data_IF_222997699155
#
_entry.id   IF_222997699155
#
_cell.length_a   1.000
_cell.length_b   1.000
_cell.length_c   1.000
_cell.angle_alpha   90.00
_cell.angle_beta   90.00
_cell.angle_gamma   90.00
#
_symmetry.space_group_name_H-M   'P 1'
#
loop_
_entity.id
_entity.type
_entity.pdbx_description
1 polymer ?
#
# COMPACT_ATOMS: atom_id res chain seq x y z
N UNK A 1 -54.19 -32.48 3.12
CA UNK A 1 -52.75 -31.32 2.43
C UNK A 1 -52.55 -32.38 1.18
N UNK A 2 -52.68 -31.97 0.05
CA UNK A 2 -52.12 -32.47 -1.53
C UNK A 2 -51.19 -31.84 -1.65
N UNK A 3 -49.82 -32.96 -2.31
CA UNK A 3 -48.97 -32.87 -2.45
C UNK A 3 -49.13 -32.38 -3.97
N UNK A 4 -48.57 -31.81 -4.68
CA UNK A 4 -47.78 -31.29 -5.89
C UNK A 4 -47.12 -32.28 -6.48
N UNK A 5 -48.22 -32.43 -7.88
CA UNK A 5 -47.67 -33.33 -9.30
C UNK A 5 -46.51 -32.53 -9.58
N UNK A 6 -45.30 -32.74 -9.91
CA UNK A 6 -44.40 -32.23 -10.68
C UNK A 6 -44.61 -33.07 -11.99
N UNK A 7 -44.89 -32.06 -13.21
CA UNK A 7 -44.53 -32.44 -14.38
C UNK A 7 -43.49 -32.17 -15.19
N UNK A 8 -42.98 -33.15 -15.74
CA UNK A 8 -41.64 -33.40 -16.51
C UNK A 8 -41.81 -32.26 -17.53
N UNK A 9 -40.82 -31.31 -18.15
CA UNK A 9 -40.56 -30.46 -19.10
C UNK A 9 -40.36 -31.14 -20.45
N UNK A 10 -40.84 -31.05 -21.68
CA UNK A 10 -41.07 -31.51 -22.47
C UNK A 10 -39.60 -31.35 -23.40
N UNK A 11 -39.21 -32.27 -24.38
CA UNK A 11 -38.11 -32.15 -25.10
C UNK A 11 -38.10 -31.20 -26.27
N UNK A 12 -37.43 -30.38 -26.50
CA UNK A 12 -37.74 -28.57 -27.19
C UNK A 12 -36.51 -28.96 -28.15
N UNK A 13 -36.81 -29.36 -29.35
CA UNK A 13 -36.42 -29.82 -30.54
C UNK A 13 -35.10 -28.69 -30.79
N UNK A 14 -34.24 -28.38 -30.20
CA UNK A 14 -33.58 -27.30 -30.34
C UNK A 14 -32.55 -27.60 -31.89
N UNK A 15 -32.58 -26.31 -32.88
CA UNK A 15 -32.38 -26.84 -33.98
C UNK A 15 -30.38 -26.98 -34.25
N UNK A 16 -30.12 -27.51 -35.08
CA UNK A 16 -28.88 -28.38 -35.05
C UNK A 16 -27.93 -26.49 -35.26
N UNK A 17 -26.60 -26.41 -33.89
CA UNK A 17 -25.92 -25.49 -34.20
C UNK A 17 -25.18 -25.74 -36.22
N UNK A 18 -25.28 -24.60 -36.93
CA UNK A 18 -25.03 -24.28 -37.87
C UNK A 18 -23.63 -24.30 -37.94
N UNK A 19 -22.44 -24.68 -38.89
CA UNK A 19 -20.77 -24.78 -38.73
C UNK A 19 -20.56 -22.82 -38.13
N UNK A 20 -20.22 -22.90 -37.17
CA UNK A 20 -20.31 -21.53 -36.79
C UNK A 20 -18.86 -21.46 -37.73
N UNK A 21 -18.18 -20.74 -38.42
CA UNK A 21 -16.84 -20.21 -38.84
C UNK A 21 -15.94 -19.96 -37.69
N UNK A 22 -16.08 -21.04 -36.66
CA UNK A 22 -14.63 -20.56 -35.38
C UNK A 22 -13.25 -20.07 -36.05
N UNK A 23 -12.91 -19.31 -35.54
CA UNK A 23 -11.80 -18.40 -35.24
C UNK A 23 -10.89 -19.61 -34.67
N UNK A 24 -10.57 -20.78 -35.63
CA UNK A 24 -9.57 -22.22 -35.08
C UNK A 24 -8.19 -21.51 -34.95
N UNK A 25 -8.12 -20.80 -33.85
CA UNK A 25 -6.69 -20.28 -33.87
C UNK A 25 -6.29 -21.51 -33.30
N UNK A 26 -4.84 -21.62 -33.80
CA UNK A 26 -4.40 -22.88 -34.34
C UNK A 26 -3.73 -23.73 -33.01
N UNK A 27 -4.64 -25.06 -32.50
CA UNK A 27 -4.72 -25.85 -31.52
C UNK A 27 -3.12 -26.45 -31.30
N UNK A 28 -1.72 -26.15 -32.23
CA UNK A 28 -0.79 -26.34 -31.48
C UNK A 28 -0.47 -24.66 -31.25
N UNK A 29 -0.79 -23.70 -31.27
CA UNK A 29 -0.69 -22.19 -30.52
C UNK A 29 -1.23 -22.05 -28.96
N UNK A 30 -2.29 -22.82 -28.88
CA UNK A 30 -3.11 -23.08 -27.80
C UNK A 30 -1.92 -23.98 -26.78
N UNK A 31 -1.53 -24.70 -27.51
CA UNK A 31 -0.68 -26.09 -26.45
C UNK A 31 0.92 -25.47 -26.27
N UNK A 32 1.17 -24.35 -27.01
CA UNK A 32 2.34 -24.08 -26.91
C UNK A 32 2.22 -22.93 -25.92
N UNK A 33 1.19 -21.97 -25.48
CA UNK A 33 1.55 -20.90 -24.58
C UNK A 33 0.74 -21.53 -23.05
N UNK A 34 0.17 -22.93 -23.60
CA UNK A 34 -0.57 -23.46 -22.01
C UNK A 34 0.72 -24.15 -21.39
N UNK A 35 1.69 -24.67 -21.80
CA UNK A 35 2.76 -24.89 -21.53
C UNK A 35 3.89 -23.81 -19.78
N UNK A 36 3.50 -22.95 -20.54
CA UNK A 36 4.15 -22.32 -19.61
C UNK A 36 3.44 -21.42 -17.88
N UNK A 37 1.88 -21.34 -18.88
CA UNK A 37 1.05 -21.02 -17.64
C UNK A 37 0.91 -22.49 -16.27
N UNK A 38 1.03 -23.23 -16.97
CA UNK A 38 1.14 -24.74 -16.20
C UNK A 38 1.67 -24.63 -15.42
N UNK A 39 3.31 -24.52 -15.99
CA UNK A 39 4.07 -24.43 -14.72
C UNK A 39 4.58 -23.68 -14.13
N UNK A 40 4.07 -22.21 -14.72
CA UNK A 40 4.06 -21.22 -13.49
C UNK A 40 2.98 -21.22 -12.20
N UNK A 41 1.33 -21.48 -12.95
CA UNK A 41 0.29 -22.48 -11.78
C UNK A 41 0.98 -23.29 -10.59
N UNK A 42 1.46 -24.25 -10.94
CA UNK A 42 2.37 -25.32 -10.39
C UNK A 42 3.80 -24.77 -9.27
N UNK A 43 4.36 -23.60 -9.52
CA UNK A 43 5.28 -22.82 -9.05
C UNK A 43 4.77 -22.15 -7.92
N UNK A 44 3.35 -21.70 -8.20
CA UNK A 44 3.17 -21.03 -7.22
C UNK A 44 1.96 -21.55 -6.33
N UNK A 45 1.48 -22.86 -6.73
CA UNK A 45 0.81 -23.50 -5.40
C UNK A 45 1.52 -24.28 -4.73
N UNK A 46 3.42 -24.95 -5.21
CA UNK A 46 4.31 -24.96 -4.43
C UNK A 46 4.88 -23.97 -3.09
N UNK A 47 4.69 -22.58 -3.73
CA UNK A 47 4.61 -21.64 -2.87
C UNK A 47 4.07 -21.35 -1.68
N UNK A 48 2.47 -21.69 -2.48
CA UNK A 48 1.65 -21.48 -1.47
C UNK A 48 1.81 -22.46 -0.27
N UNK A 49 1.67 -23.96 -0.68
CA UNK A 49 1.91 -24.75 0.52
C UNK A 49 2.94 -24.74 0.97
N UNK A 50 4.21 -24.37 1.32
CA UNK A 50 5.67 -24.15 1.77
C UNK A 50 5.06 -23.05 2.88
N UNK A 51 4.41 -21.92 2.28
CA UNK A 51 4.11 -20.91 3.35
C UNK A 51 3.02 -21.58 4.68
N UNK A 52 2.44 -22.27 3.98
CA UNK A 52 1.14 -23.02 5.15
C UNK A 52 2.01 -23.97 5.94
N UNK A 53 3.06 -24.93 5.09
CA UNK A 53 3.48 -25.68 5.68
C UNK A 53 4.81 -25.03 6.78
N UNK A 54 5.13 -24.01 6.58
CA UNK A 54 6.12 -22.88 7.42
C UNK A 54 5.41 -22.10 8.43
N UNK A 55 4.01 -22.04 8.35
CA UNK A 55 3.20 -21.41 9.57
C UNK A 55 2.85 -22.68 10.54
N UNK A 56 2.60 -23.71 9.83
CA UNK A 56 2.38 -24.95 11.36
C UNK A 56 3.39 -25.46 11.69
N UNK A 57 4.40 -26.00 11.35
CA UNK A 57 6.01 -25.85 11.76
C UNK A 57 6.21 -25.04 12.78
N UNK A 58 6.13 -23.80 12.76
CA UNK A 58 5.85 -22.42 13.48
C UNK A 58 5.62 -23.05 14.65
N UNK A 59 3.75 -23.23 14.34
CA UNK A 59 3.02 -23.51 15.49
C UNK A 59 3.66 -24.77 16.60
N UNK A 60 3.84 -25.62 15.35
CA UNK A 60 4.64 -27.07 16.19
C UNK A 60 5.61 -26.80 16.91
N UNK A 61 6.38 -25.79 16.72
CA UNK A 61 7.92 -25.19 17.38
C UNK A 61 7.12 -24.52 19.27
N UNK A 62 6.38 -23.77 18.81
CA UNK A 62 5.83 -22.94 20.01
C UNK A 62 4.94 -23.63 20.90
N UNK A 63 4.78 -25.09 20.14
CA UNK A 63 3.42 -25.92 21.55
C UNK A 63 2.13 -25.83 21.36
N UNK A 64 1.83 -25.08 20.11
CA UNK A 64 0.33 -23.97 19.88
C UNK A 64 -0.31 -25.33 19.29
N UNK A 65 -1.13 -26.45 19.98
CA UNK A 65 -1.87 -27.37 19.24
C UNK A 65 -2.83 -26.80 18.34
N UNK A 66 -3.66 -25.65 18.70
CA UNK A 66 -4.63 -25.20 17.49
C UNK A 66 -4.62 -25.01 15.78
N UNK A 67 -5.46 -25.89 15.88
CA UNK A 67 -5.86 -25.83 14.11
C UNK A 67 -5.64 -24.43 12.99
N UNK A 68 -4.56 -24.39 12.03
CA UNK A 68 -4.95 -22.79 11.50
C UNK A 68 -6.51 -22.63 10.89
N UNK A 69 -7.24 -21.36 11.46
CA UNK A 69 -8.11 -22.06 10.53
C UNK A 69 -8.57 -21.79 8.86
N UNK A 70 -9.87 -22.40 8.31
CA UNK A 70 -9.45 -22.33 6.83
C UNK A 70 -9.64 -20.77 6.09
N UNK A 71 -9.92 -19.89 6.77
CA UNK A 71 -9.88 -18.65 6.48
C UNK A 71 -8.65 -18.21 6.43
N UNK A 72 -7.76 -18.23 7.54
CA UNK A 72 -5.90 -18.06 6.86
C UNK A 72 -5.69 -18.80 6.31
N UNK A 73 -5.85 -19.97 6.15
CA UNK A 73 -5.13 -20.83 4.60
C UNK A 73 -5.56 -20.18 2.94
N UNK A 74 -7.05 -19.72 3.03
CA UNK A 74 -7.10 -19.07 1.73
C UNK A 74 -7.00 -17.92 1.69
N UNK A 75 -7.01 -17.15 2.93
CA UNK A 75 -6.26 -15.88 2.93
C UNK A 75 -4.57 -15.96 1.87
N UNK A 76 -4.01 -16.67 2.60
CA UNK A 76 -2.25 -16.75 2.41
C UNK A 76 -2.26 -17.27 0.89
N UNK A 77 -2.63 -18.34 0.39
CA UNK A 77 -2.93 -18.51 -0.74
C UNK A 77 -3.52 -17.58 -1.67
N UNK A 78 -4.19 -16.48 -1.44
CA UNK A 78 -5.01 -15.69 -1.88
C UNK A 78 -3.91 -14.53 -2.26
N UNK A 79 -3.18 -14.07 -0.90
CA UNK A 79 -2.25 -13.09 -0.89
C UNK A 79 -0.80 -13.66 -1.88
N UNK A 80 -0.61 -15.00 -1.93
CA UNK A 80 0.93 -14.79 -2.20
C UNK A 80 0.43 -15.27 -3.90
N UNK A 81 -0.63 -15.83 -4.30
CA UNK A 81 -1.29 -15.60 -5.89
C UNK A 81 -1.01 -14.59 -6.56
N UNK A 82 -1.51 -13.47 -5.72
CA UNK A 82 -1.71 -12.17 -6.23
C UNK A 82 -0.40 -11.16 -6.46
N UNK A 83 0.17 -11.43 -4.99
CA UNK A 83 1.67 -10.87 -4.69
C UNK A 83 2.57 -11.48 -6.11
N UNK A 84 3.11 -12.10 -6.92
CA UNK A 84 3.98 -12.77 -7.74
C UNK A 84 3.45 -12.25 -8.64
N UNK A 85 1.91 -12.41 -9.09
CA UNK A 85 1.77 -11.71 -10.20
C UNK A 85 1.77 -10.06 -10.25
N UNK A 86 1.37 -9.53 -9.37
CA UNK A 86 1.67 -8.12 -9.27
C UNK A 86 3.35 -7.30 -9.32
N UNK A 87 4.20 -8.55 -8.49
CA UNK A 87 5.35 -8.50 -9.01
C UNK A 87 6.01 -8.02 -10.51
N UNK A 88 5.45 -9.08 -11.07
CA UNK A 88 5.78 -9.47 -12.45
C UNK A 88 5.33 -8.12 -13.43
N UNK A 89 4.06 -7.41 -12.85
CA UNK A 89 3.44 -6.55 -13.61
C UNK A 89 3.97 -5.11 -13.28
N UNK A 90 4.49 -5.11 -11.90
CA UNK A 90 5.28 -3.78 -11.86
C UNK A 90 6.74 -3.69 -12.68
N UNK A 91 7.17 -5.05 -11.96
CA UNK A 91 8.69 -4.87 -12.60
C UNK A 91 8.54 -4.82 -14.38
N UNK A 92 7.47 -4.99 -15.25
CA UNK A 92 7.19 -5.42 -16.32
C UNK A 92 6.86 -3.72 -16.62
N UNK A 93 5.84 -2.98 -16.04
CA UNK A 93 5.65 -1.31 -16.14
C UNK A 93 6.73 -1.03 -15.97
N UNK A 94 7.53 -0.90 -14.82
CA UNK A 94 8.92 -0.41 -14.93
C UNK A 94 9.79 -0.66 -15.92
N UNK A 95 9.77 -1.50 -16.02
CA UNK A 95 10.97 -1.49 -17.80
C UNK A 95 10.23 -0.71 -18.79
N UNK A 96 9.19 -1.03 -18.94
CA UNK A 96 8.45 -0.24 -20.23
C UNK A 96 8.24 1.49 -19.63
N UNK A 97 8.48 1.90 -18.29
CA UNK A 97 8.23 3.40 -17.97
C UNK A 97 9.82 3.57 -18.29
N UNK A 98 10.83 3.59 -17.82
CA UNK A 98 12.20 3.98 -18.11
C UNK A 98 12.87 3.28 -19.38
N UNK A 99 12.15 2.80 -20.59
CA UNK A 99 12.38 2.99 -22.14
C UNK A 99 11.97 3.48 -22.50
N UNK A 100 10.56 3.99 -22.15
CA UNK A 100 9.38 5.14 -22.54
C UNK A 100 10.01 6.76 -22.37
N UNK A 101 10.75 6.82 -20.84
CA UNK A 101 11.15 8.44 -20.60
C UNK A 101 12.81 8.23 -21.44
N UNK A 102 13.89 7.25 -22.29
CA UNK A 102 15.13 7.24 -22.18
C UNK A 102 14.80 7.40 -23.82
N UNK A 103 13.50 6.68 -24.60
CA UNK A 103 13.11 6.84 -25.86
C UNK A 103 13.01 8.66 -25.91
N UNK A 104 11.74 9.33 -25.10
CA UNK A 104 11.13 10.46 -25.10
C UNK A 104 12.26 11.34 -24.97
N UNK A 105 13.72 11.40 -24.16
CA UNK A 105 14.47 11.93 -24.25
C UNK A 105 15.58 11.85 -25.09
N UNK A 106 15.85 10.97 -26.01
CA UNK A 106 16.34 10.69 -27.23
C UNK A 106 15.45 11.61 -28.34
N UNK A 107 14.25 11.67 -28.13
CA UNK A 107 13.35 11.98 -29.41
C UNK A 107 13.62 13.95 -28.77
N UNK A 108 13.19 14.03 -27.62
CA UNK A 108 13.81 15.60 -27.48
C UNK A 108 15.18 15.83 -27.86
N UNK A 109 16.20 15.15 -27.55
CA UNK A 109 17.21 16.02 -28.27
C UNK A 109 17.74 15.45 -29.63
N UNK A 110 17.36 14.67 -30.43
CA UNK A 110 16.92 14.70 -31.67
C UNK A 110 16.54 15.83 -32.66
N UNK A 111 15.01 16.37 -32.13
CA UNK A 111 14.37 17.26 -32.87
C UNK A 111 15.02 18.79 -32.54
N UNK A 112 15.55 18.58 -31.23
CA UNK A 112 16.92 19.82 -31.05
C UNK A 112 17.63 20.27 -31.66
N UNK A 113 18.21 19.34 -32.07
CA UNK A 113 19.82 19.13 -33.07
C UNK A 113 19.16 19.48 -34.32
N UNK A 114 18.07 18.64 -34.78
CA UNK A 114 17.28 19.43 -35.72
C UNK A 114 16.78 20.67 -36.08
N UNK A 115 16.32 20.92 -35.24
CA UNK A 115 15.90 22.49 -35.05
C UNK A 115 16.97 23.49 -35.23
N UNK A 116 18.18 22.92 -34.92
CA UNK A 116 19.59 24.05 -34.71
C UNK A 116 20.17 23.60 -36.37
N UNK A 117 20.09 22.58 -36.69
CA UNK A 117 20.87 22.63 -38.13
C UNK A 117 19.98 23.05 -39.12
N UNK A 118 18.31 23.14 -39.36
CA UNK A 118 17.67 23.97 -40.12
C UNK A 118 17.53 25.38 -40.11
N UNK A 119 18.25 26.08 -38.77
CA UNK A 119 18.28 27.33 -38.69
C UNK A 119 19.23 27.96 -39.37
N UNK A 120 20.09 27.53 -40.36
CA UNK A 120 21.26 27.73 -41.18
C UNK A 120 22.64 28.22 -40.33
N UNK A 121 23.65 27.87 -41.01
CA UNK A 121 25.02 26.91 -40.23
C UNK A 121 25.50 28.44 -39.66
N UNK A 122 25.06 29.57 -40.01
CA UNK A 122 25.66 30.60 -39.14
C UNK A 122 25.44 30.21 -37.26
N UNK A 123 23.95 29.69 -37.31
CA UNK A 123 23.87 29.84 -35.67
C UNK A 123 23.80 28.39 -35.28
N UNK A 124 23.94 28.06 -36.06
CA UNK A 124 24.70 26.51 -35.28
C UNK A 124 25.78 26.61 -35.11
N UNK A 125 26.87 27.52 -35.95
CA UNK A 125 28.34 27.56 -35.67
C UNK A 125 28.52 28.00 -34.03
N UNK A 126 27.49 29.16 -33.95
CA UNK A 126 27.56 29.83 -32.56
C UNK A 126 27.32 29.32 -31.89
N UNK A 127 26.50 28.15 -31.82
CA UNK A 127 25.81 27.31 -30.62
C UNK A 127 26.90 25.85 -30.01
N UNK A 128 27.04 25.65 -31.51
CA UNK A 128 28.54 24.39 -31.37
C UNK A 128 30.38 25.16 -30.53
N UNK A 129 30.41 26.54 -31.01
CA UNK A 129 31.37 27.95 -30.25
C UNK A 129 31.03 27.49 -29.01
N UNK A 130 29.48 28.21 -28.23
CA UNK A 130 29.37 28.31 -26.84
C UNK A 130 29.67 26.92 -26.28
N UNK A 131 28.57 26.07 -26.78
CA UNK A 131 29.27 24.28 -26.42
C UNK A 131 30.58 24.64 -26.10
N UNK A 132 31.57 24.37 -27.26
CA UNK A 132 32.78 24.20 -26.90
C UNK A 132 33.48 25.06 -26.33
N UNK A 133 33.40 26.09 -26.32
CA UNK A 133 33.81 27.34 -25.43
C UNK A 133 33.27 26.84 -23.68
N UNK A 134 32.41 26.22 -23.52
CA UNK A 134 31.94 25.73 -22.28
C UNK A 134 32.62 24.22 -22.22
N UNK A 135 33.02 24.30 -22.86
CA UNK A 135 33.62 22.51 -22.33
C UNK A 135 35.71 22.80 -22.56
N UNK A 136 35.80 23.89 -22.98
CA UNK A 136 37.24 24.25 -22.60
C UNK A 136 37.51 24.95 -21.50
N UNK A 137 36.26 25.20 -21.53
CA UNK A 137 36.61 26.19 -19.65
C UNK A 137 35.79 25.47 -18.34
N UNK A 138 35.31 24.71 -18.13
CA UNK A 138 34.82 23.75 -17.60
C UNK A 138 35.65 22.45 -17.48
N UNK A 139 36.33 21.75 -16.32
CA UNK A 139 36.83 20.60 -16.32
C UNK A 139 35.57 18.91 -17.30
N UNK A 140 35.90 18.17 -18.03
CA UNK A 140 34.97 17.60 -18.32
C UNK A 140 33.84 17.14 -17.76
N UNK A 141 34.39 16.22 -16.37
CA UNK A 141 33.51 16.00 -14.89
C UNK A 141 32.51 17.03 -14.65
N UNK A 142 33.03 18.38 -14.38
CA UNK A 142 32.32 19.36 -13.97
C UNK A 142 30.93 19.39 -14.67
N UNK A 143 31.14 19.46 -16.29
CA UNK A 143 30.32 19.76 -17.43
C UNK A 143 28.89 18.71 -17.08
N UNK A 144 29.72 17.01 -17.20
CA UNK A 144 28.45 16.38 -17.22
C UNK A 144 27.97 15.82 -15.85
N UNK A 145 28.66 16.36 -15.12
CA UNK A 145 27.63 16.49 -13.76
C UNK A 145 26.52 17.59 -13.99
N UNK A 146 26.75 18.86 -14.35
CA UNK A 146 25.94 20.00 -14.27
C UNK A 146 24.55 19.37 -15.32
N UNK A 147 24.89 18.58 -16.45
CA UNK A 147 24.15 18.24 -17.54
C UNK A 147 23.20 16.91 -17.01
N UNK A 148 24.13 15.72 -15.96
CA UNK A 148 23.41 14.92 -15.31
C UNK A 148 22.42 15.13 -14.18
N UNK A 149 22.96 16.22 -13.78
CA UNK A 149 22.25 17.07 -12.31
C UNK A 149 21.12 17.55 -12.61
N UNK A 150 21.05 18.24 -13.80
CA UNK A 150 19.88 19.16 -14.49
C UNK A 150 19.05 18.02 -14.64
N UNK A 151 19.48 17.00 -15.63
CA UNK A 151 18.52 15.89 -15.81
C UNK A 151 18.11 15.41 -14.62
N UNK A 152 18.85 14.81 -13.61
CA UNK A 152 18.18 14.68 -12.37
C UNK A 152 17.19 15.06 -12.04
N UNK A 153 17.51 16.45 -11.37
CA UNK A 153 16.23 17.37 -11.21
C UNK A 153 15.25 17.36 -11.83
N UNK A 154 15.28 17.43 -13.36
CA UNK A 154 14.20 17.78 -13.85
C UNK A 154 13.14 16.24 -14.05
N UNK A 155 14.18 15.04 -14.15
CA UNK A 155 13.07 13.81 -14.08
C UNK A 155 12.71 13.76 -12.70
N UNK A 156 13.27 13.84 -11.68
CA UNK A 156 12.32 13.97 -10.02
C UNK A 156 11.13 14.83 -10.05
N UNK A 157 11.56 15.63 -10.72
CA UNK A 157 10.22 17.24 -10.50
C UNK A 157 8.70 16.72 -11.39
N UNK A 158 9.67 15.82 -12.75
CA UNK A 158 8.50 15.49 -13.28
C UNK A 158 7.94 14.27 -12.97
N UNK A 159 8.85 13.34 -12.17
CA UNK A 159 8.49 12.20 -11.66
C UNK A 159 7.40 12.08 -10.74
N UNK A 160 7.87 13.34 -9.31
CA UNK A 160 7.07 13.72 -8.39
C UNK A 160 5.70 14.16 -8.99
N UNK A 161 5.68 15.17 -10.29
CA UNK A 161 4.65 15.86 -10.61
C UNK A 161 3.71 14.93 -11.64
N UNK A 162 3.81 13.46 -12.15
CA UNK A 162 3.18 12.81 -12.74
C UNK A 162 2.71 11.75 -12.02
N UNK A 163 3.19 10.91 -10.80
CA UNK A 163 3.10 10.07 -9.66
C UNK A 163 2.29 10.41 -8.68
N UNK A 164 2.65 11.83 -8.39
CA UNK A 164 1.49 12.44 -7.16
C UNK A 164 0.07 12.26 -8.25
N UNK A 165 -0.25 12.83 -9.24
CA UNK A 165 -1.59 12.55 -9.68
C UNK A 165 -1.77 11.28 -10.11
N UNK A 166 -0.90 10.75 -10.47
CA UNK A 166 -0.89 9.47 -10.87
C UNK A 166 -1.23 8.30 -9.48
N UNK A 167 -0.72 8.40 -8.51
CA UNK A 167 -1.31 8.07 -7.30
C UNK A 167 -2.35 8.56 -6.70
N UNK A 168 -2.58 9.77 -6.42
CA UNK A 168 -3.95 9.98 -6.57
C UNK A 168 -4.99 9.96 -7.04
N UNK A 169 -4.60 10.22 -8.65
CA UNK A 169 -6.02 10.18 -9.19
C UNK A 169 -6.07 9.15 -10.52
N UNK A 170 -5.13 8.00 -10.09
CA UNK A 170 -5.51 6.23 -10.89
C UNK A 170 -6.64 5.67 -10.39
N UNK A 171 -7.14 6.29 -8.74
CA UNK A 171 -8.38 5.72 -8.68
C UNK A 171 -9.63 6.67 -9.11
N UNK A 172 -8.98 7.44 -9.67
CA UNK A 172 -10.70 8.48 -10.98
C UNK A 172 -10.35 8.46 -12.32
N UNK A 173 -9.31 8.30 -13.01
CA UNK A 173 -9.07 8.21 -14.11
C UNK A 173 -9.62 7.02 -14.73
N UNK A 174 -9.20 5.31 -13.85
CA UNK A 174 -10.04 4.34 -14.08
C UNK A 174 -11.46 4.29 -14.29
N UNK A 175 -12.02 5.52 -12.96
CA UNK A 175 -13.84 5.44 -13.30
C UNK A 175 -14.34 5.99 -13.95
N UNK A 176 -13.94 6.80 -14.61
CA UNK A 176 -14.41 7.97 -15.56
C UNK A 176 -14.37 7.64 -17.14
N UNK A 177 -13.80 5.92 -17.19
CA UNK A 177 -14.06 6.11 -18.86
C UNK A 177 -15.68 5.40 -19.16
N UNK A 178 -16.51 5.63 -20.04
CA UNK A 178 -17.77 5.73 -20.28
C UNK A 178 -18.39 4.16 -20.94
N UNK A 179 -17.12 2.96 -20.43
CA UNK A 179 -16.82 1.44 -20.10
C UNK A 179 -17.53 1.56 -18.94
N UNK A 180 -17.14 2.37 -18.00
CA UNK A 180 -17.43 2.52 -16.30
C UNK A 180 -19.51 2.88 -16.23
N UNK A 181 -20.12 2.89 -17.06
CA UNK A 181 -21.29 3.06 -16.33
C UNK A 181 -22.46 2.00 -17.05
N UNK A 182 -21.40 0.96 -17.39
CA UNK A 182 -21.96 -0.11 -17.01
C UNK A 182 -22.27 -0.84 -15.56
N UNK A 183 -23.17 -0.36 -14.72
CA UNK A 183 -23.58 -0.68 -13.30
C UNK A 183 -22.59 -1.61 -12.84
N UNK A 184 -21.26 -0.62 -12.34
CA UNK A 184 -20.85 -1.82 -11.06
C UNK A 184 -21.18 -1.36 -9.70
N UNK A 185 -22.57 -2.05 -9.33
CA UNK A 185 -22.69 -2.17 -7.93
C UNK A 185 -21.26 -1.94 -7.44
N UNK A 186 -21.49 -1.57 -5.90
CA UNK A 186 -20.30 -1.53 -5.62
C UNK A 186 -19.45 -2.77 -4.99
N UNK A 187 -19.56 -3.42 -5.57
CA UNK A 187 -19.17 -4.93 -5.18
C UNK A 187 -17.61 -5.21 -5.16
N UNK A 188 -17.03 -4.47 -4.07
CA UNK A 188 -16.47 -5.20 -3.04
C UNK A 188 -14.46 -5.20 -3.28
N UNK A 189 -14.46 -4.77 -4.84
CA UNK A 189 -13.11 -5.44 -4.99
C UNK A 189 -11.67 -4.59 -4.93
N UNK A 190 -11.42 -4.28 -3.53
CA UNK A 190 -10.49 -3.60 -3.61
C UNK A 190 -9.26 -4.64 -4.07
N UNK A 191 -8.18 -4.23 -4.26
CA UNK A 191 -7.24 -5.38 -4.68
C UNK A 191 -7.03 -5.91 -3.35
N UNK A 192 -7.75 -7.73 -3.71
CA UNK A 192 -7.48 -8.31 -3.06
C UNK A 192 -6.52 -8.52 -1.98
N UNK A 193 -4.84 -8.45 -2.45
CA UNK A 193 -3.80 -8.37 -2.29
C UNK A 193 -3.85 -7.04 -0.64
N UNK A 194 -4.05 -6.18 -0.93
CA UNK A 194 -4.26 -5.13 0.81
C UNK A 194 -5.13 -6.02 1.44
N UNK A 195 -6.13 -6.26 0.98
CA UNK A 195 -7.37 -7.26 2.03
C UNK A 195 -6.35 -8.05 2.94
N UNK A 196 -5.25 -8.91 2.32
CA UNK A 196 -4.84 -9.76 2.56
C UNK A 196 -3.41 -10.14 3.49
N UNK A 197 -3.32 -8.66 2.86
CA UNK A 197 -1.47 -8.12 3.55
C UNK A 197 -1.41 -8.27 4.91
N UNK A 198 -2.72 -8.02 6.01
CA UNK A 198 -2.39 -8.23 7.69
C UNK A 198 -1.93 -9.28 8.06
N UNK A 199 -2.58 -10.50 7.18
CA UNK A 199 -2.32 -11.86 7.83
C UNK A 199 -1.28 -12.21 7.51
N UNK A 200 -0.51 -11.85 6.65
CA UNK A 200 0.51 -12.36 6.06
C UNK A 200 2.03 -11.74 6.51
N UNK A 201 1.46 -10.78 7.04
CA UNK A 201 2.56 -9.36 7.93
C UNK A 201 2.27 -10.19 9.53
N UNK A 202 1.27 -10.91 9.80
CA UNK A 202 0.83 -11.61 11.41
C UNK A 202 1.59 -13.23 11.03
N UNK A 203 1.44 -13.80 10.34
CA UNK A 203 2.03 -15.24 10.28
C UNK A 203 3.84 -14.82 10.24
N UNK A 204 4.28 -13.70 9.73
CA UNK A 204 5.60 -13.48 9.35
C UNK A 204 6.25 -12.87 10.99
N UNK A 205 5.46 -12.70 12.08
CA UNK A 205 5.36 -12.40 13.42
C UNK A 205 5.45 -13.72 13.81
N UNK A 206 4.28 -14.69 13.54
CA UNK A 206 4.35 -16.15 14.10
C UNK A 206 5.96 -16.45 14.33
N UNK A 207 6.21 -16.67 12.84
CA UNK A 207 7.39 -17.07 12.64
C UNK A 207 8.68 -16.73 13.14
N UNK A 208 8.69 -15.52 13.56
CA UNK A 208 10.36 -15.29 14.46
C UNK A 208 9.84 -15.03 15.90
N UNK A 209 8.84 -15.41 16.33
CA UNK A 209 8.34 -15.58 17.57
C UNK A 209 9.17 -17.42 17.80
N UNK A 210 8.39 -18.36 16.92
CA UNK A 210 9.10 -19.75 16.88
C UNK A 210 10.49 -19.46 16.51
N UNK A 211 11.30 -18.85 15.56
CA UNK A 211 12.69 -19.14 15.75
C UNK A 211 13.55 -18.03 16.65
N UNK A 212 12.47 -17.31 17.66
CA UNK A 212 13.25 -17.02 18.69
C UNK A 212 12.95 -18.13 20.07
N UNK A 213 11.88 -18.57 20.27
CA UNK A 213 11.88 -19.76 20.89
C UNK A 213 12.60 -20.87 20.72
N UNK A 214 12.98 -21.07 19.72
CA UNK A 214 14.13 -22.07 19.24
C UNK A 214 15.18 -22.06 19.27
N UNK A 215 15.41 -20.42 19.74
CA UNK A 215 17.07 -19.74 19.53
C UNK A 215 17.68 -20.40 21.07
N UNK A 216 18.68 -20.74 21.04
CA UNK A 216 19.51 -20.76 22.05
C UNK A 216 20.79 -19.55 22.67
N UNK A 217 20.83 -19.35 24.18
CA UNK A 217 22.08 -18.60 24.18
C UNK A 217 21.87 -16.92 23.86
N UNK A 218 22.58 -16.10 23.24
CA UNK A 218 22.48 -15.05 22.68
C UNK A 218 22.23 -14.71 21.68
N UNK A 219 21.56 -15.68 20.57
CA UNK A 219 20.78 -15.40 19.62
C UNK A 219 19.57 -15.27 20.15
N UNK A 220 19.11 -16.14 21.16
CA UNK A 220 17.79 -15.91 21.69
C UNK A 220 17.47 -14.15 21.99
N UNK A 221 18.48 -13.29 22.66
CA UNK A 221 18.10 -12.20 23.01
C UNK A 221 18.44 -11.40 21.76
N UNK A 222 19.24 -11.46 20.80
CA UNK A 222 19.03 -11.11 19.62
C UNK A 222 17.66 -11.26 18.98
N UNK A 223 16.95 -12.29 18.66
CA UNK A 223 15.70 -12.64 18.05
C UNK A 223 14.98 -11.99 18.70
N UNK A 224 14.64 -12.08 19.89
CA UNK A 224 13.43 -11.59 20.99
C UNK A 224 13.35 -9.95 20.85
N UNK A 225 14.57 -9.56 20.93
CA UNK A 225 14.42 -8.33 20.55
C UNK A 225 14.21 -7.33 19.42
N UNK A 226 14.13 -8.29 18.32
CA UNK A 226 14.24 -7.74 16.91
C UNK A 226 12.47 -7.97 16.86
N UNK A 227 11.62 -8.58 17.20
CA UNK A 227 10.63 -9.37 17.14
C UNK A 227 9.45 -8.00 17.32
N UNK A 228 9.35 -6.94 18.22
CA UNK A 228 9.02 -5.58 17.79
C UNK A 228 8.97 -4.62 16.53
N UNK A 229 9.88 -4.74 15.99
CA UNK A 229 10.48 -4.12 14.95
C UNK A 229 10.02 -4.69 13.89
N UNK A 230 10.16 -6.30 13.91
CA UNK A 230 9.45 -6.77 12.65
C UNK A 230 7.62 -7.02 13.07
N UNK A 231 7.64 -6.96 14.40
CA UNK A 231 5.65 -6.45 14.39
C UNK A 231 4.85 -5.35 14.12
N UNK A 232 6.15 -4.21 13.85
CA UNK A 232 5.71 -2.73 13.37
C UNK A 232 4.56 -3.08 12.28
N UNK A 233 4.97 -3.53 11.34
CA UNK A 233 4.10 -3.72 10.26
C UNK A 233 2.70 -4.21 10.16
N UNK A 234 2.38 -5.45 10.78
CA UNK A 234 1.32 -6.09 10.83
C UNK A 234 0.75 -5.53 12.14
N UNK A 235 0.89 -4.52 12.79
CA UNK A 235 0.46 -3.72 14.11
C UNK A 235 -0.23 -2.49 13.26
N UNK A 236 0.30 -1.50 12.08
CA UNK A 236 0.27 -0.87 11.12
C UNK A 236 -1.03 -1.13 10.60
N UNK A 237 -0.82 -2.16 10.14
CA UNK A 237 -2.02 -3.06 9.35
C UNK A 237 -3.23 -3.54 9.88
N UNK A 238 -3.15 -3.81 11.25
CA UNK A 238 -3.88 -3.60 12.32
C UNK A 238 -4.49 -2.55 12.15
N UNK A 239 -3.99 -1.37 12.63
CA UNK A 239 -4.54 0.29 12.64
C UNK A 239 -5.11 0.21 11.22
N UNK A 240 -5.13 0.05 10.33
CA UNK A 240 -5.73 0.27 9.29
C UNK A 240 -6.32 -0.74 8.72
N UNK A 241 -6.99 -1.89 9.05
CA UNK A 241 -7.98 -2.86 9.08
C UNK A 241 -9.18 -2.77 8.42
N UNK A 242 -10.02 -1.58 9.30
CA UNK A 242 -11.30 -1.22 9.07
C UNK A 242 -11.31 -0.13 7.69
N UNK A 243 -9.98 0.35 7.58
CA UNK A 243 -10.12 0.93 6.38
C UNK A 243 -9.38 0.39 5.03
N UNK A 244 -8.78 -0.65 5.15
CA UNK A 244 -8.42 -1.89 4.07
C UNK A 244 -9.63 -2.76 3.76
N UNK A 245 -10.58 -3.14 4.82
CA UNK A 245 -11.52 -3.89 4.13
C UNK A 245 -12.69 -3.45 3.14
N UNK A 246 -13.19 -1.80 3.68
CA UNK A 246 -14.26 -1.63 3.07
C UNK A 246 -15.56 -1.86 2.97
N UNK A 247 -15.87 -2.42 4.31
CA UNK A 247 -16.93 -2.75 4.69
C UNK A 247 -18.08 -1.72 5.22
N UNK A 248 -17.02 -0.54 6.03
CA UNK A 248 -17.66 0.69 6.74
C UNK A 248 -17.38 2.11 5.75
N UNK A 249 -18.51 2.57 5.70
CA UNK A 249 -18.45 3.91 4.37
C UNK A 249 -17.68 4.68 5.65
N UNK A 250 -16.88 5.91 4.92
CA UNK A 250 -15.86 6.42 4.95
C UNK A 250 -17.12 7.87 6.22
N UNK A 251 -16.96 8.38 7.29
CA UNK A 251 -17.66 9.19 8.23
C UNK A 251 -18.51 8.46 8.82
N UNK A 252 -18.92 6.97 8.76
CA UNK A 252 -19.94 6.50 10.35
C UNK A 252 -19.31 6.52 11.28
N UNK A 253 -20.48 6.78 12.40
CA UNK A 253 -19.65 6.81 14.12
C UNK A 253 -19.12 5.57 14.31
N UNK A 254 -19.64 4.90 13.66
CA UNK A 254 -18.90 3.07 13.74
C UNK A 254 -17.29 2.86 13.23
N UNK A 255 -16.78 4.18 12.70
CA UNK A 255 -15.57 3.95 12.36
C UNK A 255 -14.27 4.65 13.33
N UNK A 256 -14.94 5.36 14.41
CA UNK A 256 -14.28 6.09 15.82
C UNK A 256 -14.58 4.61 16.24
N UNK A 257 -15.26 4.08 16.82
CA UNK A 257 -15.47 2.67 17.47
C UNK A 257 -13.85 1.50 17.26
N UNK A 258 -14.52 1.18 15.53
CA UNK A 258 -13.51 0.36 15.16
C UNK A 258 -11.75 1.00 15.37
N UNK A 259 -11.74 1.98 15.07
CA UNK A 259 -10.15 2.87 15.56
C UNK A 259 -9.94 3.19 17.33
N UNK A 260 -10.74 3.22 17.82
CA UNK A 260 -10.87 2.45 19.21
C UNK A 260 -10.72 1.41 19.32
N UNK A 261 -10.99 0.63 18.90
CA UNK A 261 -10.76 -0.78 19.28
C UNK A 261 -9.38 -1.66 18.77
N UNK A 262 -9.08 -0.93 17.84
CA UNK A 262 -7.57 -1.55 16.81
C UNK A 262 -6.65 -0.86 17.84
N UNK A 263 -6.94 0.27 17.96
CA UNK A 263 -5.80 1.39 18.95
C UNK A 263 -5.64 0.14 20.50
N UNK A 264 -6.91 -0.29 20.79
CA UNK A 264 -6.62 -1.00 21.83
C UNK A 264 -5.67 -2.24 21.87
N UNK A 265 -6.39 -3.06 20.88
CA UNK A 265 -5.34 -4.27 20.35
C UNK A 265 -3.77 -4.32 20.23
N UNK A 266 -3.54 -3.09 19.72
CA UNK A 266 -2.15 -2.68 19.55
C UNK A 266 -1.51 -2.51 20.69
N UNK A 267 -2.05 -1.64 21.74
CA UNK A 267 -1.46 -1.10 23.29
C UNK A 267 -1.51 -2.81 23.92
N UNK A 268 -2.75 -3.49 23.95
CA UNK A 268 -2.67 -4.87 24.29
C UNK A 268 -1.36 -5.80 23.74
N UNK A 269 -1.10 -5.99 22.59
CA UNK A 269 -0.23 -6.87 22.13
C UNK A 269 1.58 -5.72 22.30
N UNK A 270 1.39 -4.11 22.72
CA UNK A 270 2.53 -3.98 23.16
C UNK A 270 3.12 -4.16 24.75
N UNK A 271 1.94 -4.09 25.58
CA UNK A 271 1.87 -4.87 26.72
C UNK A 271 2.72 -6.57 26.67
N UNK A 272 1.77 -7.28 26.11
CA UNK A 272 2.96 -8.67 25.81
C UNK A 272 4.16 -8.28 25.13
N UNK A 273 5.00 -7.66 23.87
CA UNK A 273 5.61 -7.60 23.76
C UNK A 273 6.82 -6.92 25.19
N UNK A 274 6.47 -5.86 26.19
CA UNK A 274 6.67 -5.97 27.04
C UNK A 274 7.14 -6.40 28.52
N UNK A 275 6.10 -7.95 28.32
CA UNK A 275 6.54 -8.72 28.91
C UNK A 275 7.57 -10.10 28.37
N UNK A 276 8.15 -9.51 27.26
CA UNK A 276 9.27 -10.45 26.57
C UNK A 276 10.52 -10.50 27.33
N UNK A 277 10.76 -9.13 27.66
CA UNK A 277 11.93 -8.56 29.01
C UNK A 277 11.87 -9.31 29.98
N UNK A 278 10.97 -9.67 30.43
CA UNK A 278 10.75 -10.08 32.06
C UNK A 278 10.88 -11.71 31.84
N UNK A 279 9.96 -12.50 30.54
CA UNK A 279 10.01 -13.66 30.76
C UNK A 279 9.57 -14.12 29.52
N UNK A 280 10.63 -14.53 28.61
CA UNK A 280 10.68 -14.25 27.08
C UNK A 280 9.96 -15.66 26.40
N UNK A 281 9.72 -16.93 27.43
CA UNK A 281 9.40 -18.56 26.53
C UNK A 281 8.01 -18.38 26.40
N UNK A 282 7.45 -18.58 27.89
CA UNK A 282 6.08 -18.30 27.85
C UNK A 282 5.20 -17.36 27.59
N UNK A 283 5.98 -15.60 27.24
CA UNK A 283 5.61 -14.62 26.27
C UNK A 283 5.34 -14.65 24.48
N UNK A 284 6.50 -15.31 24.35
CA UNK A 284 6.45 -15.62 22.74
C UNK A 284 5.34 -16.71 22.60
N UNK A 285 4.61 -17.15 23.72
CA UNK A 285 3.99 -18.39 22.89
C UNK A 285 2.71 -17.70 22.64
N UNK A 286 2.51 -16.94 24.79
CA UNK A 286 1.29 -16.57 24.17
C UNK A 286 0.79 -15.33 22.99
N UNK A 287 2.02 -14.48 23.21
CA UNK A 287 1.98 -13.55 21.90
C UNK A 287 1.78 -14.09 20.71
N UNK A 288 2.14 -15.20 20.12
CA UNK A 288 2.06 -15.95 19.13
C UNK A 288 0.29 -16.42 18.95
N UNK A 289 0.00 -16.71 19.95
CA UNK A 289 -1.19 -17.20 19.80
C UNK A 289 -2.57 -15.84 19.84
N UNK A 290 -1.92 -14.93 20.59
CA UNK A 290 -3.04 -13.79 19.95
C UNK A 290 -2.75 -13.29 18.82
N UNK A 291 -1.38 -13.65 18.36
CA UNK A 291 -1.26 -12.84 16.90
C UNK A 291 -2.17 -14.14 15.87
N UNK A 292 -2.29 -15.29 16.00
CA UNK A 292 -3.06 -16.22 15.60
C UNK A 292 -4.24 -15.67 15.92
N UNK A 293 -5.13 -15.43 16.71
CA UNK A 293 -6.62 -15.32 17.10
C UNK A 293 -6.74 -13.97 16.17
N UNK A 294 -5.53 -12.76 16.21
CA UNK A 294 -6.25 -11.65 15.26
C UNK A 294 -6.23 -11.64 13.88
N UNK A 295 -5.33 -12.89 13.48
CA UNK A 295 -5.42 -13.34 12.03
C UNK A 295 -7.07 -14.05 11.45
N UNK A 296 -6.92 -15.23 12.09
CA UNK A 296 -8.53 -15.90 12.25
C UNK A 296 -9.62 -14.97 11.87
N UNK A 297 -9.79 -14.10 13.41
CA UNK A 297 -10.85 -12.56 13.35
C UNK A 297 -10.63 -12.13 12.26
N UNK A 298 -9.54 -11.52 11.78
CA UNK A 298 -9.68 -10.78 10.78
C UNK A 298 -9.68 -11.54 9.58
N UNK A 299 -9.39 -12.84 9.22
CA UNK A 299 -10.05 -13.60 8.06
C UNK A 299 -11.56 -13.88 8.07
N UNK A 300 -12.16 -13.71 8.99
CA UNK A 300 -13.76 -14.00 9.10
C UNK A 300 -14.72 -12.95 8.55
N UNK A 301 -14.00 -11.62 8.99
CA UNK A 301 -14.91 -10.62 9.12
C UNK A 301 -14.56 -9.49 10.50
N UNK A 302 -13.87 -10.38 11.53
CA UNK A 302 -14.20 -9.57 12.60
C UNK A 302 -13.29 -8.44 12.52
N UNK A 303 -13.43 -7.77 12.30
CA UNK A 303 -12.58 -6.23 12.59
C UNK A 303 -13.00 -5.24 13.64
N UNK A 304 -14.32 -5.61 14.42
CA UNK A 304 -14.77 -5.05 15.49
C UNK A 304 -14.14 -5.82 17.03
N UNK A 305 -13.96 -6.82 16.70
CA UNK A 305 -13.70 -8.13 17.41
C UNK A 305 -11.95 -8.75 17.14
N UNK A 306 -11.13 -8.19 17.18
CA UNK A 306 -9.58 -9.04 16.45
C UNK A 306 -9.73 -9.64 18.20
N UNK A 307 -10.06 -9.53 18.95
CA UNK A 307 -9.13 -10.21 20.39
C UNK A 307 -10.59 -10.04 21.10
N UNK A 308 -10.78 -11.54 21.70
CA UNK A 308 -11.75 -11.87 22.68
C UNK A 308 -11.24 -11.23 24.35
N UNK A 309 -10.03 -11.06 24.72
CA UNK A 309 -10.16 -10.22 25.65
C UNK A 309 -10.58 -9.17 25.93
N UNK A 310 -10.97 -9.03 27.33
CA UNK A 310 -11.16 -7.59 27.40
C UNK A 310 -10.69 -6.85 27.60
N UNK A 311 -10.81 -5.84 26.96
CA UNK A 311 -9.80 -4.80 26.29
C UNK A 311 -10.44 -3.47 26.75
N UNK A 312 -11.65 -3.96 28.30
CA UNK A 312 -11.98 -2.36 28.66
C UNK A 312 -10.98 -1.75 29.33
N UNK A 313 -10.01 -2.12 29.92
CA UNK A 313 -8.86 -1.75 30.74
C UNK A 313 -7.81 -1.35 30.23
N UNK A 314 -7.50 -1.34 28.69
CA UNK A 314 -6.33 -1.40 27.98
C UNK A 314 -6.23 0.40 28.25
N UNK A 315 -5.45 1.04 28.01
CA UNK A 315 -5.94 2.77 27.74
C UNK A 315 -4.71 2.39 26.11
N UNK A 316 -5.54 3.28 24.76
CA UNK A 316 -5.20 3.42 23.90
C UNK A 316 -4.03 4.11 23.36
N UNK A 317 -3.45 3.31 23.11
CA UNK A 317 -1.75 4.03 22.44
C UNK A 317 -1.81 5.52 21.69
N UNK A 318 -1.56 6.39 22.31
CA UNK A 318 -1.35 7.97 21.55
C UNK A 318 -0.56 7.83 20.82
N UNK A 319 -0.69 7.95 19.54
CA UNK A 319 0.28 7.78 18.50
C UNK A 319 1.06 9.23 18.88
N UNK A 320 2.38 9.66 19.47
CA UNK A 320 3.14 10.30 19.79
C UNK A 320 3.61 11.33 18.50
N UNK A 321 3.61 10.35 17.80
CA UNK A 321 4.47 10.63 16.26
C UNK A 321 3.28 11.65 15.45
N UNK A 322 2.26 10.89 15.66
CA UNK A 322 1.18 11.68 14.85
C UNK A 322 0.83 13.54 15.24
N UNK A 323 0.92 13.26 16.61
CA UNK A 323 0.37 14.29 17.18
C UNK A 323 1.43 15.32 17.21
N UNK A 324 2.80 15.27 17.31
CA UNK A 324 4.14 15.55 16.46
C UNK A 324 4.49 16.64 15.23
N UNK A 325 4.08 14.94 14.04
CA UNK A 325 3.50 15.55 12.91
C UNK A 325 2.68 16.53 12.37
N UNK A 326 1.47 16.25 13.26
CA UNK A 326 0.50 17.34 13.19
C UNK A 326 0.81 19.02 13.48
N UNK A 327 1.42 18.76 14.71
CA UNK A 327 2.33 20.50 15.34
C UNK A 327 3.00 20.47 14.07
N UNK A 328 4.37 20.38 13.75
CA UNK A 328 4.99 20.37 12.55
C UNK A 328 4.25 21.00 11.58
N UNK A 329 3.27 20.19 10.88
CA UNK A 329 2.40 20.81 9.95
C UNK A 329 1.82 21.81 10.43
N UNK A 330 0.83 21.71 11.10
CA UNK A 330 0.22 23.08 11.50
C UNK A 330 1.43 24.21 11.53
N UNK A 331 2.66 24.44 12.02
CA UNK A 331 4.10 25.46 12.11
C UNK A 331 4.25 25.71 10.90
N UNK A 332 4.63 24.75 9.69
CA UNK A 332 4.49 24.82 8.41
C UNK A 332 3.91 25.29 7.60
N UNK A 333 2.43 24.98 7.37
CA UNK A 333 1.08 25.66 7.15
C UNK A 333 1.00 27.53 7.34
N UNK A 334 1.07 27.27 9.19
CA UNK A 334 1.13 28.82 9.56
C UNK A 334 2.02 29.64 8.70
N UNK A 335 3.72 29.05 9.04
CA UNK A 335 4.41 29.97 8.46
C UNK A 335 4.29 30.20 7.25
N UNK A 336 4.21 28.74 6.28
CA UNK A 336 3.78 29.68 5.08
C UNK A 336 2.62 30.25 4.22
N UNK A 337 1.53 30.09 5.39
CA UNK A 337 0.67 31.36 5.41
C UNK A 337 0.76 32.30 5.14
N UNK A 338 1.22 32.70 6.66
CA UNK A 338 1.89 34.38 7.31
C UNK A 338 2.98 34.67 5.88
N UNK A 339 3.98 33.85 5.74
CA UNK A 339 4.87 34.65 4.54
C UNK A 339 4.17 34.73 3.28
N UNK A 340 2.82 33.55 2.38
CA UNK A 340 1.92 33.94 1.44
C UNK A 340 1.16 35.19 1.44
N UNK A 341 0.47 35.38 2.87
CA UNK A 341 -0.06 36.21 2.66
C UNK A 341 0.97 37.84 2.81
N UNK A 342 2.04 38.03 3.28
CA UNK A 342 2.78 39.31 3.77
C UNK A 342 3.04 39.21 2.32
N UNK A 343 3.32 38.54 1.22
CA UNK A 343 3.68 38.62 0.21
C UNK A 343 2.74 39.50 -1.26
N UNK A 344 1.33 39.23 -0.58
CA UNK A 344 0.44 39.98 -1.15
C UNK A 344 0.38 41.36 -0.34
N UNK A 345 0.56 42.65 -1.06
CA UNK A 345 0.94 43.41 -0.71
C UNK A 345 -0.37 44.49 -0.55
N UNK A 346 -0.92 44.11 1.02
CA UNK A 346 -2.29 44.11 1.56
C UNK A 346 -2.27 45.54 2.12
N UNK A 347 -3.35 46.42 1.79
CA UNK A 347 -3.39 47.73 2.81
C UNK A 347 -3.45 47.05 4.53
N UNK A 348 -2.40 48.56 4.72
CA UNK A 348 -2.05 47.81 6.64
C UNK A 348 -3.28 47.83 7.42
N UNK A 349 -4.64 48.71 7.27
CA UNK A 349 -5.85 48.10 8.00
C UNK A 349 -6.24 46.82 7.99
N UNK A 350 -5.92 45.53 6.83
CA UNK A 350 -6.29 44.85 6.55
C UNK A 350 -5.60 43.47 7.28
N UNK A 351 -4.17 43.82 6.54
CA UNK A 351 -3.12 42.62 7.59
C UNK A 351 -3.09 42.31 8.40
N UNK A 352 -4.00 42.74 9.61
CA UNK A 352 -3.28 42.10 10.65
C UNK A 352 -4.60 41.39 11.02
N UNK A 353 -5.65 41.23 10.24
CA UNK A 353 -7.24 40.83 10.02
C UNK A 353 -6.79 39.77 9.53
N UNK A 354 -5.91 39.74 8.41
CA UNK A 354 -5.93 38.49 7.12
C UNK A 354 -4.77 37.76 7.96
N UNK A 355 -3.63 37.50 8.97
CA UNK A 355 -2.99 36.95 9.46
C UNK A 355 -3.35 36.21 10.43
N UNK A 356 -4.32 37.14 11.50
CA UNK A 356 -4.39 36.10 12.68
C UNK A 356 -5.82 34.93 11.79
N UNK A 357 -6.62 35.69 10.95
CA UNK A 357 -7.71 34.66 10.04
C UNK A 357 -6.91 33.41 10.08
N UNK A 358 -5.91 33.46 8.94
CA UNK A 358 -4.98 32.61 8.39
C UNK A 358 -4.82 31.01 9.31
N UNK A 359 -3.94 32.17 10.65
CA UNK A 359 -3.40 31.17 11.62
C UNK A 359 -4.28 30.12 12.17
N UNK A 360 -5.51 30.91 12.74
CA UNK A 360 -6.56 30.38 13.06
C UNK A 360 -7.64 29.73 12.51
N UNK A 361 -7.48 29.82 11.02
CA UNK A 361 -7.56 28.63 10.20
C UNK A 361 -7.29 27.90 9.80
N UNK A 362 -5.61 28.02 9.48
CA UNK A 362 -4.36 26.47 9.64
C UNK A 362 -5.11 25.76 10.82
N UNK A 363 -4.95 25.99 12.25
CA UNK A 363 -5.27 25.25 13.28
C UNK A 363 -6.45 24.57 13.70
N UNK A 364 -7.44 25.22 13.10
CA UNK A 364 -8.68 24.54 12.68
C UNK A 364 -8.24 23.67 11.98
N UNK A 365 -8.20 23.69 10.70
CA UNK A 365 -7.79 22.73 9.28
C UNK A 365 -7.07 21.45 10.34
N UNK A 366 -6.06 21.75 10.70
CA UNK A 366 -4.78 21.09 11.30
C UNK A 366 -5.53 19.99 12.44
N UNK A 367 -6.26 20.44 13.15
CA UNK A 367 -6.62 19.99 14.83
C UNK A 367 -7.59 19.60 14.85
N UNK A 368 -8.79 20.28 14.14
CA UNK A 368 -9.79 20.11 13.40
C UNK A 368 -10.94 20.85 14.98
N UNK A 369 -12.49 20.56 14.72
CA UNK A 369 -13.17 21.46 15.54
C UNK A 369 -13.21 20.74 17.47
N UNK A 370 -12.34 19.94 17.64
CA UNK A 370 -12.08 19.26 19.01
C UNK A 370 -10.95 19.97 19.74
N UNK A 371 -10.15 20.51 18.85
CA UNK A 371 -9.43 21.15 19.59
C UNK A 371 -9.63 22.82 20.15
N UNK A 372 -10.70 23.24 19.75
CA UNK A 372 -11.81 24.39 20.59
C UNK A 372 -12.34 23.71 22.11
N UNK A 373 -12.88 22.72 22.05
CA UNK A 373 -13.18 22.12 23.36
C UNK A 373 -12.31 21.94 24.00
N UNK A 374 -11.13 21.13 23.37
CA UNK A 374 -9.57 21.03 24.26
C UNK A 374 -8.86 22.40 25.03
N UNK A 375 -9.16 23.56 24.17
CA UNK A 375 -8.82 25.08 24.46
C UNK A 375 -10.05 25.42 26.11
N UNK A 376 -10.96 24.99 25.77
CA UNK A 376 -12.08 25.53 26.27
C UNK A 376 -12.01 24.79 28.25
N UNK A 377 -11.63 23.62 28.06
CA UNK A 377 -11.20 22.86 29.40
C UNK A 377 -9.69 23.20 30.00
N UNK A 378 -9.13 23.66 29.72
CA UNK A 378 -7.62 24.51 29.91
C UNK A 378 -8.23 25.95 30.30
#
# INVERSE_FOLDING_TARGET
MTAPTITEPGTGNSPAPGPTTDTALPTLLQSRLARPWRWWRQRLQASDDKVIAELRSALDDLGIDRPISAGVDTALRRYNRHTGFWFLVRGSVGILWVWFWASWILGMATVAVQKLITKGPDKADMVIAKLTGLYGHTEPVVFWLYVTGGVMVLSVVSSVFVMIPAMIGAPKLFTGSPLAHRQMEPKGDRAPVQVYTPIYQIVEVIKRCAEAATATGEQKIYKTGDIPAKASPALRSIRRAYYMRGIVPLHTMRWGYLQKHARKVVARIHELEHGLYSDPDPTLVELADKWLTIAERYAEGRVGALLDDDLSEVEPVRSLIRDRLRDVLAVVLTVGGVFFTASLDLPQAIEGYVISATAVGVLLLVYGSGAIVDLRRR
#
